data_IF_919509107097
#
_entry.id   IF_919509107097
#
_cell.length_a   1.000
_cell.length_b   1.000
_cell.length_c   1.000
_cell.angle_alpha   90.00
_cell.angle_beta   90.00
_cell.angle_gamma   90.00
#
_symmetry.space_group_name_H-M   'P 1'
#
loop_
_entity.id
_entity.type
_entity.pdbx_description
1 polymer ?
#
# COMPACT_ATOMS: atom_id res chain seq x y z
N UNK A 1 36.84 -9.83 -34.37
CA UNK A 1 36.73 -9.69 -33.97
C UNK A 1 35.59 -9.93 -32.59
N UNK A 2 35.58 -11.11 -31.51
CA UNK A 2 34.55 -11.55 -31.20
C UNK A 2 34.64 -11.01 -29.76
N UNK A 3 34.01 -10.37 -29.06
CA UNK A 3 34.28 -9.75 -27.18
C UNK A 3 33.91 -10.84 -26.48
N UNK A 4 34.68 -11.85 -26.63
CA UNK A 4 34.61 -12.34 -24.99
C UNK A 4 34.76 -11.64 -23.86
N UNK A 5 33.65 -11.37 -23.38
CA UNK A 5 33.20 -10.12 -22.47
C UNK A 5 32.88 -11.28 -21.38
N UNK A 6 33.77 -12.08 -20.24
CA UNK A 6 33.44 -13.33 -19.62
C UNK A 6 32.94 -11.93 -18.25
N UNK A 7 31.82 -11.79 -17.48
CA UNK A 7 31.37 -11.19 -16.76
C UNK A 7 32.32 -11.03 -15.60
N UNK A 8 32.99 -10.14 -14.89
CA UNK A 8 33.51 -10.04 -13.57
C UNK A 8 33.69 -11.49 -12.65
N UNK A 9 34.78 -11.82 -12.58
CA UNK A 9 35.03 -12.93 -11.88
C UNK A 9 34.49 -13.51 -10.74
N UNK A 10 33.90 -11.99 -10.06
CA UNK A 10 32.96 -12.56 -8.93
C UNK A 10 31.42 -11.79 -8.82
N UNK A 11 30.63 -11.95 -9.79
CA UNK A 11 29.20 -11.81 -9.90
C UNK A 11 28.60 -12.15 -9.11
N UNK A 12 28.57 -13.26 -8.99
CA UNK A 12 27.85 -14.23 -7.83
C UNK A 12 28.02 -13.93 -6.26
N UNK A 13 29.04 -13.96 -6.14
CA UNK A 13 29.79 -13.54 -4.82
C UNK A 13 29.28 -12.31 -4.70
N UNK A 14 29.05 -10.90 -5.47
CA UNK A 14 28.95 -9.88 -5.46
C UNK A 14 27.18 -9.52 -5.04
N UNK A 15 26.26 -10.59 -5.83
CA UNK A 15 25.52 -10.46 -5.45
C UNK A 15 24.39 -10.90 -4.66
N UNK A 16 25.27 -12.37 -4.20
CA UNK A 16 24.69 -13.30 -2.63
C UNK A 16 25.31 -12.06 -1.77
N UNK A 17 26.62 -11.47 -1.64
CA UNK A 17 26.68 -10.74 -0.17
C UNK A 17 25.81 -9.01 -0.29
N UNK A 18 24.46 -9.10 -0.94
CA UNK A 18 24.02 -7.87 -1.23
C UNK A 18 22.76 -7.89 -0.72
N UNK A 19 22.14 -7.35 0.18
CA UNK A 19 20.71 -7.22 0.88
C UNK A 19 20.46 -5.73 1.49
N UNK A 20 18.82 -5.72 1.78
CA UNK A 20 17.84 -4.89 2.54
C UNK A 20 19.16 -3.89 3.47
N UNK A 21 20.14 -4.30 4.59
CA UNK A 21 20.97 -4.19 5.48
C UNK A 21 22.40 -3.06 5.00
N UNK A 22 22.64 -3.53 3.38
CA UNK A 22 23.82 -3.03 2.74
C UNK A 22 24.09 -1.51 2.25
N UNK A 23 23.07 -1.21 2.85
CA UNK A 23 22.87 0.56 2.18
C UNK A 23 22.31 1.81 3.34
N UNK A 24 23.23 2.40 3.89
CA UNK A 24 23.10 3.41 4.83
C UNK A 24 21.57 4.50 4.72
N UNK A 25 21.58 4.71 3.34
CA UNK A 25 19.97 5.25 3.29
C UNK A 25 18.89 4.47 2.11
N UNK A 26 17.79 4.96 2.80
CA UNK A 26 16.94 4.01 2.08
C UNK A 26 16.75 4.57 0.55
N UNK A 27 16.61 5.35 0.05
CA UNK A 27 16.95 6.05 -1.24
C UNK A 27 17.82 5.44 -2.05
N UNK A 28 18.94 4.97 -1.58
CA UNK A 28 19.92 3.97 -2.29
C UNK A 28 19.54 2.52 -2.33
N UNK A 29 19.13 2.09 -0.93
CA UNK A 29 18.22 0.78 -1.25
C UNK A 29 16.94 0.62 -2.41
N UNK A 30 16.43 1.50 -2.26
CA UNK A 30 15.21 1.71 -3.39
C UNK A 30 15.88 1.58 -5.01
N UNK A 31 16.93 2.89 -5.00
CA UNK A 31 17.59 2.38 -6.15
C UNK A 31 18.60 1.35 -6.59
N UNK A 32 18.77 0.37 -5.48
CA UNK A 32 19.34 -0.65 -6.42
C UNK A 32 18.84 -2.01 -6.34
N UNK A 33 17.57 -1.84 -5.29
CA UNK A 33 16.44 -2.77 -5.76
C UNK A 33 15.51 -2.56 -7.13
N UNK A 34 15.57 -1.25 -7.71
CA UNK A 34 14.80 -0.71 -8.93
C UNK A 34 16.14 -1.64 -10.15
N UNK A 35 17.52 -1.15 -9.70
CA UNK A 35 18.04 -1.36 -10.74
C UNK A 35 18.38 -3.15 -10.73
N UNK A 36 18.00 -3.76 -9.71
CA UNK A 36 17.88 -5.10 -9.91
C UNK A 36 16.52 -5.85 -10.34
N UNK A 37 15.61 -5.12 -10.23
CA UNK A 37 14.60 -5.50 -11.18
C UNK A 37 14.70 -5.33 -12.71
N UNK A 38 15.27 -4.21 -12.89
CA UNK A 38 15.75 -4.34 -14.93
C UNK A 38 17.16 -5.28 -15.02
N UNK A 39 17.58 -5.45 -13.88
CA UNK A 39 18.68 -6.67 -13.95
C UNK A 39 18.25 -8.13 -14.14
N UNK A 40 17.27 -8.30 -13.78
CA UNK A 40 16.38 -9.88 -13.97
C UNK A 40 15.61 -9.63 -15.17
N UNK A 41 15.00 -8.41 -15.68
CA UNK A 41 14.61 -8.42 -17.18
C UNK A 41 15.76 -8.23 -18.12
N UNK A 42 16.50 -8.47 -17.82
CA UNK A 42 18.05 -8.58 -18.67
C UNK A 42 18.72 -9.94 -19.05
N UNK A 43 18.20 -10.17 -18.04
CA UNK A 43 18.83 -12.02 -17.76
C UNK A 43 17.50 -12.90 -17.99
N UNK A 44 16.74 -12.96 -17.97
CA UNK A 44 15.30 -13.74 -18.26
C UNK A 44 15.49 -13.68 -19.66
N UNK A 45 15.54 -14.48 -20.14
CA UNK A 45 15.30 -15.00 -21.67
C UNK A 45 13.01 -14.80 -22.06
N UNK A 46 12.92 -14.59 -22.57
CA UNK A 46 11.16 -14.74 -23.42
C UNK A 46 10.28 -15.79 -22.54
N UNK A 47 10.79 -16.87 -22.48
CA UNK A 47 10.16 -18.52 -22.16
C UNK A 47 10.17 -17.74 -20.54
N UNK A 48 11.07 -17.52 -20.30
CA UNK A 48 11.29 -17.74 -18.34
C UNK A 48 10.33 -16.27 -17.70
N UNK A 49 10.44 -15.38 -19.00
CA UNK A 49 9.42 -14.74 -18.56
C UNK A 49 8.26 -14.38 -18.48
N UNK A 50 7.84 -15.05 -19.44
CA UNK A 50 6.14 -15.10 -19.60
C UNK A 50 5.57 -16.14 -18.71
N UNK A 51 6.31 -17.53 -18.52
CA UNK A 51 6.08 -18.44 -17.71
C UNK A 51 6.36 -17.84 -16.23
N UNK A 52 6.91 -17.10 -15.34
CA UNK A 52 6.86 -16.30 -14.50
C UNK A 52 6.03 -15.53 -13.73
N UNK A 53 5.43 -14.89 -15.41
CA UNK A 53 3.87 -13.92 -15.29
C UNK A 53 2.46 -14.73 -15.06
N UNK A 54 2.75 -15.70 -16.38
CA UNK A 54 1.56 -16.68 -16.53
C UNK A 54 1.33 -17.50 -15.60
N UNK A 55 2.34 -18.10 -15.01
CA UNK A 55 2.27 -20.09 -14.46
C UNK A 55 3.11 -19.33 -13.09
N UNK A 56 4.38 -18.98 -12.64
CA UNK A 56 5.06 -18.81 -11.31
C UNK A 56 3.85 -18.18 -10.78
N UNK A 57 3.97 -16.81 -10.71
CA UNK A 57 3.18 -15.86 -9.83
C UNK A 57 1.72 -16.12 -9.35
N UNK A 58 0.94 -16.93 -10.39
CA UNK A 58 -0.62 -17.32 -10.28
C UNK A 58 0.02 -18.16 -8.72
N UNK A 59 0.40 -19.52 -9.63
CA UNK A 59 0.67 -20.79 -8.40
C UNK A 59 1.66 -20.56 -7.28
N UNK A 60 2.10 -19.56 -7.16
CA UNK A 60 2.69 -18.53 -5.93
C UNK A 60 1.82 -18.29 -4.55
N UNK A 61 1.04 -16.75 -5.80
CA UNK A 61 -0.13 -16.62 -5.60
C UNK A 61 -1.28 -17.95 -4.67
N UNK A 62 -1.77 -18.42 -5.18
CA UNK A 62 -2.56 -19.87 -4.78
C UNK A 62 -1.89 -20.99 -3.82
N UNK A 63 -0.49 -20.62 -3.60
CA UNK A 63 0.16 -21.63 -2.91
C UNK A 63 0.06 -20.93 -1.70
N UNK A 64 0.46 -19.83 -1.62
CA UNK A 64 0.12 -18.59 -0.19
C UNK A 64 -1.16 -18.45 0.47
N UNK A 65 -2.57 -19.01 -0.81
CA UNK A 65 -3.71 -18.96 0.08
C UNK A 65 -3.73 -19.63 0.85
N UNK A 66 -3.49 -20.97 -0.04
CA UNK A 66 -3.86 -22.55 0.67
C UNK A 66 -3.01 -22.80 2.24
N UNK A 67 -1.90 -22.45 2.07
CA UNK A 67 -0.84 -22.16 3.47
C UNK A 67 -1.75 -21.03 4.65
N UNK A 68 -2.24 -20.32 4.07
CA UNK A 68 -2.98 -19.41 4.71
C UNK A 68 -4.60 -19.99 5.59
N UNK A 69 -5.01 -20.43 4.39
CA UNK A 69 -5.70 -21.17 4.97
C UNK A 69 -6.06 -22.71 5.90
N UNK A 70 -5.01 -22.87 5.77
CA UNK A 70 -4.60 -23.91 6.31
C UNK A 70 -3.47 -23.48 7.94
N UNK A 71 -3.74 -22.87 8.01
CA UNK A 71 -3.11 -22.08 9.22
C UNK A 71 -1.35 -22.37 9.16
N UNK A 72 -0.67 -22.58 8.17
CA UNK A 72 -0.06 -23.82 8.07
C UNK A 72 1.38 -22.72 9.16
N UNK A 73 1.36 -21.72 8.96
CA UNK A 73 2.82 -20.73 9.45
C UNK A 73 2.38 -20.83 10.88
N UNK A 74 1.10 -19.98 11.58
CA UNK A 74 0.72 -20.28 12.74
C UNK A 74 0.71 -21.34 13.68
N UNK A 75 0.44 -22.38 12.84
CA UNK A 75 1.03 -23.60 13.31
C UNK A 75 2.50 -24.18 13.91
N UNK A 76 3.08 -24.01 12.48
CA UNK A 76 4.58 -24.09 12.84
C UNK A 76 5.00 -22.91 13.82
N UNK A 77 4.83 -21.70 14.03
CA UNK A 77 5.00 -21.07 14.98
C UNK A 77 4.53 -21.45 16.36
N UNK A 78 4.24 -21.41 16.28
CA UNK A 78 3.40 -22.17 18.04
C UNK A 78 4.37 -23.09 18.45
N UNK A 79 4.95 -23.94 17.18
CA UNK A 79 5.93 -25.15 17.03
C UNK A 79 7.50 -24.77 17.08
N UNK A 80 7.71 -23.38 17.63
CA UNK A 80 9.24 -22.70 17.70
C UNK A 80 9.88 -22.55 16.21
N UNK A 81 9.03 -22.68 14.94
CA UNK A 81 9.89 -22.07 13.82
C UNK A 81 11.14 -22.76 13.04
N UNK A 82 11.47 -23.49 14.14
CA UNK A 82 12.50 -24.88 13.60
C UNK A 82 12.71 -25.33 12.09
N UNK A 83 13.67 -25.77 11.81
CA UNK A 83 13.12 -26.44 10.37
C UNK A 83 12.77 -27.99 10.78
N UNK A 84 11.63 -27.71 9.93
CA UNK A 84 11.21 -29.18 9.86
C UNK A 84 10.72 -30.56 8.51
N UNK A 85 10.91 -31.19 8.16
CA UNK A 85 10.24 -32.45 7.29
C UNK A 85 9.03 -31.82 6.81
N UNK A 86 9.26 -32.08 5.36
CA UNK A 86 7.37 -31.83 4.91
C UNK A 86 6.46 -33.06 5.94
N UNK A 87 6.98 -34.06 6.44
CA UNK A 87 6.20 -34.94 7.05
C UNK A 87 6.04 -34.46 8.57
N UNK A 88 6.48 -34.17 9.07
CA UNK A 88 6.04 -32.75 10.16
C UNK A 88 5.75 -31.87 9.84
N UNK A 89 5.69 -31.42 9.30
CA UNK A 89 4.72 -29.98 8.48
C UNK A 89 3.28 -30.58 7.68
N UNK A 90 3.19 -32.23 7.07
CA UNK A 90 2.01 -32.06 7.34
C UNK A 90 0.75 -32.83 7.96
N UNK A 91 1.77 -33.47 9.22
CA UNK A 91 1.22 -33.12 10.31
C UNK A 91 0.64 -32.05 11.68
N UNK A 92 0.98 -31.27 11.08
CA UNK A 92 0.18 -29.51 11.59
C UNK A 92 -1.28 -29.49 11.22
N UNK A 93 -1.18 -29.63 9.78
CA UNK A 93 -2.52 -29.31 8.90
C UNK A 93 -3.58 -30.33 8.55
N UNK A 94 -4.60 -30.30 8.07
CA UNK A 94 -5.52 -31.16 7.53
C UNK A 94 -5.07 -30.84 6.05
N UNK A 95 -3.86 -31.39 5.12
CA UNK A 95 -3.35 -31.55 3.81
C UNK A 95 -2.69 -33.00 3.47
N UNK A 96 -2.58 -33.34 2.27
CA UNK A 96 -2.26 -34.80 1.69
C UNK A 96 -0.89 -34.19 1.66
N UNK A 97 -0.45 -35.27 2.17
CA UNK A 97 1.35 -34.78 2.09
C UNK A 97 1.62 -34.60 0.45
N UNK A 98 1.37 -35.50 -0.67
CA UNK A 98 2.26 -34.95 -1.74
C UNK A 98 1.74 -34.02 -2.38
N UNK A 99 0.49 -33.53 -1.90
CA UNK A 99 0.14 -32.00 -2.27
C UNK A 99 0.62 -30.86 -1.25
N UNK A 100 0.94 -31.17 -0.14
CA UNK A 100 1.26 -30.14 0.60
C UNK A 100 2.60 -30.14 0.26
N UNK A 101 3.35 -31.23 0.00
CA UNK A 101 4.62 -31.47 -0.14
C UNK A 101 4.83 -30.73 -1.55
N UNK A 102 4.36 -30.30 -2.78
CA UNK A 102 4.54 -29.79 -4.29
C UNK A 102 4.41 -28.06 -3.48
N UNK A 103 3.46 -27.76 -2.90
CA UNK A 103 3.45 -26.54 -2.23
C UNK A 103 4.43 -25.76 -1.32
N UNK A 104 5.27 -26.68 -0.61
CA UNK A 104 6.20 -26.37 0.48
C UNK A 104 7.87 -26.23 -0.58
N UNK A 105 8.28 -26.94 -1.65
CA UNK A 105 8.88 -26.60 -2.71
C UNK A 105 8.60 -25.35 -3.35
N UNK A 106 7.74 -24.88 -3.94
CA UNK A 106 7.16 -24.08 -4.31
C UNK A 106 7.36 -22.49 -3.88
N UNK A 107 6.78 -22.80 -2.60
CA UNK A 107 7.18 -21.56 -1.69
C UNK A 107 8.99 -20.90 -0.99
N UNK A 108 9.68 -22.61 -1.46
CA UNK A 108 11.03 -22.89 -1.06
C UNK A 108 11.96 -21.77 -2.36
N UNK A 109 11.20 -22.30 -3.61
CA UNK A 109 12.04 -21.80 -4.98
C UNK A 109 11.26 -20.20 -4.97
N UNK A 110 10.74 -20.27 -4.59
CA UNK A 110 9.95 -17.78 -4.94
C UNK A 110 10.80 -17.76 -3.22
N UNK A 111 11.40 -18.06 -2.75
CA UNK A 111 12.26 -17.79 -1.12
C UNK A 111 11.04 -17.45 -0.13
N UNK A 112 10.23 -17.91 -0.02
CA UNK A 112 8.72 -17.71 0.83
C UNK A 112 9.57 -18.56 2.13
N UNK A 113 10.16 -19.74 1.49
CA UNK A 113 10.81 -20.55 2.60
C UNK A 113 12.10 -21.03 2.48
N UNK A 114 13.23 -21.38 3.32
CA UNK A 114 14.03 -22.32 2.90
C UNK A 114 14.34 -23.52 2.94
N UNK A 115 14.93 -24.56 1.94
CA UNK A 115 15.38 -25.92 2.13
C UNK A 115 16.49 -26.21 2.23
N UNK A 116 17.13 -25.96 3.63
CA UNK A 116 18.19 -26.32 3.70
C UNK A 116 18.82 -28.13 3.24
N UNK A 117 17.97 -29.03 3.48
CA UNK A 117 18.34 -30.07 2.84
C UNK A 117 16.97 -30.58 1.94
N UNK A 118 16.94 -31.42 1.02
CA UNK A 118 15.77 -31.94 0.90
C UNK A 118 14.89 -32.37 1.25
N UNK A 119 13.32 -31.99 1.22
CA UNK A 119 12.20 -32.22 1.75
C UNK A 119 12.28 -31.65 2.97
N UNK A 120 13.10 -30.83 3.96
CA UNK A 120 13.52 -30.58 5.37
C UNK A 120 13.09 -28.42 4.69
N UNK A 121 12.78 -27.94 5.17
CA UNK A 121 12.28 -26.59 5.19
C UNK A 121 12.40 -25.91 6.53
N UNK A 122 12.53 -24.32 6.38
CA UNK A 122 12.74 -23.55 7.49
C UNK A 122 11.89 -22.42 6.89
N UNK A 123 11.38 -21.30 7.96
CA UNK A 123 10.35 -20.21 7.93
C UNK A 123 11.89 -19.22 7.34
N UNK A 124 11.35 -17.97 6.37
CA UNK A 124 12.46 -17.00 6.23
C UNK A 124 11.73 -16.03 7.34
N UNK A 125 12.66 -15.02 6.93
CA UNK A 125 11.79 -13.59 7.70
C UNK A 125 10.51 -12.94 7.32
N UNK A 126 10.16 -13.09 5.55
CA UNK A 126 9.27 -13.03 5.45
C UNK A 126 8.05 -13.88 5.53
N UNK A 127 8.12 -15.09 5.33
CA UNK A 127 7.17 -16.21 6.01
C UNK A 127 6.41 -15.75 7.50
N UNK A 128 7.59 -15.69 8.31
CA UNK A 128 7.22 -15.16 9.82
C UNK A 128 6.73 -13.38 9.64
N UNK A 129 6.75 -12.49 8.59
CA UNK A 129 6.10 -11.63 8.58
C UNK A 129 4.63 -11.83 8.38
N UNK A 130 4.34 -12.51 7.50
CA UNK A 130 2.83 -13.30 7.19
C UNK A 130 1.84 -13.45 8.23
N UNK A 131 2.67 -13.69 9.47
CA UNK A 131 1.88 -14.14 11.28
C UNK A 131 1.11 -12.46 11.84
N UNK A 132 1.59 -11.41 11.11
CA UNK A 132 1.10 -10.11 11.32
C UNK A 132 -0.03 -9.68 10.33
N UNK A 133 -1.19 -9.45 11.25
CA UNK A 133 -2.04 -8.87 10.43
C UNK A 133 -2.00 -8.11 9.38
N UNK A 134 -1.10 -7.20 9.82
CA UNK A 134 -0.19 -5.73 8.37
C UNK A 134 0.52 -6.20 7.08
N UNK A 135 0.68 -7.63 6.97
CA UNK A 135 1.29 -8.74 5.71
C UNK A 135 0.25 -9.61 5.62
N UNK A 136 0.05 -10.54 6.74
CA UNK A 136 -0.98 -11.36 6.25
C UNK A 136 -2.05 -11.37 5.51
N UNK A 137 -2.81 -10.22 5.82
CA UNK A 137 -4.02 -10.19 5.36
C UNK A 137 -3.72 -9.38 3.68
N UNK A 138 -2.98 -9.09 3.29
CA UNK A 138 -2.63 -8.56 1.55
C UNK A 138 -3.05 -9.99 0.88
N UNK A 139 -3.15 -11.56 1.55
CA UNK A 139 -2.84 -13.19 0.99
C UNK A 139 -4.72 -12.75 0.91
N UNK A 140 -5.37 -12.75 1.86
CA UNK A 140 -6.91 -12.65 1.79
C UNK A 140 -7.70 -11.50 1.00
N UNK A 141 -6.66 -10.13 0.84
CA UNK A 141 -7.45 -9.48 0.44
C UNK A 141 -7.17 -9.75 -1.22
N UNK A 142 -6.04 -10.23 -1.60
CA UNK A 142 -5.91 -10.23 -3.15
C UNK A 142 -6.45 -11.38 -3.28
N UNK A 143 -7.13 -12.44 -3.13
CA UNK A 143 -8.10 -13.60 -3.35
C UNK A 143 -9.35 -12.91 -3.31
N UNK A 144 -9.52 -12.25 -1.82
CA UNK A 144 -10.91 -11.51 -2.09
C UNK A 144 -11.49 -10.36 -3.26
N UNK A 145 -10.58 -9.33 -3.26
CA UNK A 145 -10.52 -7.90 -4.24
C UNK A 145 -9.92 -8.07 -5.33
N UNK A 146 -8.46 -8.56 -5.19
CA UNK A 146 -7.75 -8.28 -5.85
C UNK A 146 -7.59 -8.89 -7.07
N UNK A 147 -7.57 -10.25 -7.33
CA UNK A 147 -7.62 -11.21 -8.33
C UNK A 147 -9.15 -11.21 -9.04
N UNK A 148 -10.26 -11.21 -8.34
CA UNK A 148 -11.84 -10.51 -8.90
C UNK A 148 -11.88 -9.56 -9.65
N UNK A 149 -11.30 -8.34 -8.92
CA UNK A 149 -11.42 -7.33 -9.71
C UNK A 149 -10.32 -6.85 -10.69
N UNK A 150 -9.00 -7.43 -10.81
CA UNK A 150 -8.14 -7.15 -11.65
C UNK A 150 -8.58 -8.38 -13.40
N UNK A 151 -8.88 -9.04 -12.48
CA UNK A 151 -9.16 -10.70 -13.56
C UNK A 151 -10.02 -10.12 -14.53
N UNK A 152 -11.35 -9.39 -13.91
CA UNK A 152 -12.46 -8.13 -14.68
C UNK A 152 -12.55 -7.33 -15.28
N UNK A 153 -10.91 -6.38 -15.25
CA UNK A 153 -11.10 -5.17 -15.53
C UNK A 153 -10.84 -5.14 -16.81
N UNK A 154 -10.10 -6.37 -17.56
CA UNK A 154 -9.86 -6.36 -19.13
C UNK A 154 -11.73 -6.10 -19.79
N UNK A 155 -12.46 -6.80 -19.13
CA UNK A 155 -13.59 -6.87 -19.88
C UNK A 155 -14.58 -5.83 -19.66
N UNK A 156 -14.35 -5.35 -18.73
CA UNK A 156 -15.02 -4.12 -18.52
C UNK A 156 -14.22 -2.73 -19.32
N UNK A 157 -13.43 -2.73 -19.31
CA UNK A 157 -12.11 -1.11 -20.18
C UNK A 157 -13.51 -1.80 -21.40
N UNK A 158 -12.99 -3.10 -21.92
CA UNK A 158 -13.70 -3.28 -23.29
C UNK A 158 -14.77 -2.98 -23.74
N UNK A 159 -15.79 -3.00 -22.53
CA UNK A 159 -17.49 -2.92 -22.60
C UNK A 159 -17.74 -1.42 -22.38
N UNK A 160 -16.61 -0.54 -21.75
CA UNK A 160 -16.26 0.94 -22.06
C UNK A 160 -15.76 1.71 -23.33
N UNK A 161 -15.34 1.00 -23.91
CA UNK A 161 -14.76 1.09 -24.96
C UNK A 161 -13.17 1.84 -24.70
N UNK A 162 -12.79 1.40 -24.17
CA UNK A 162 -11.34 1.81 -23.01
C UNK A 162 -11.41 3.24 -22.77
N UNK A 163 -12.35 3.85 -22.17
CA UNK A 163 -12.44 4.93 -21.28
C UNK A 163 -12.38 5.20 -20.21
N UNK A 164 -11.27 5.84 -19.63
CA UNK A 164 -10.83 6.34 -18.20
C UNK A 164 -12.26 6.02 -17.45
N UNK A 165 -12.49 5.51 -16.40
CA UNK A 165 -13.57 5.56 -15.51
C UNK A 165 -13.44 6.60 -14.79
N UNK A 166 -14.47 7.06 -14.47
CA UNK A 166 -14.46 8.64 -13.57
C UNK A 166 -15.87 8.63 -12.60
N UNK A 167 -16.44 7.81 -12.67
CA UNK A 167 -17.66 7.37 -11.26
C UNK A 167 -17.29 6.03 -10.61
N UNK A 168 -16.90 6.63 -9.13
CA UNK A 168 -16.59 5.85 -8.61
C UNK A 168 -17.42 4.41 -7.81
N UNK A 169 -18.57 4.78 -8.44
CA UNK A 169 -19.54 3.42 -8.55
C UNK A 169 -19.91 2.78 -10.11
N UNK A 170 -18.84 3.26 -10.58
CA UNK A 170 -19.26 2.17 -12.06
C UNK A 170 -18.18 1.83 -12.67
N UNK A 171 -17.39 1.17 -11.94
CA UNK A 171 -15.58 1.04 -11.96
C UNK A 171 -15.72 -0.85 -12.37
N UNK A 172 -14.61 -1.17 -12.16
CA UNK A 172 -14.25 -2.64 -12.32
C UNK A 172 -14.81 -3.40 -11.21
N UNK A 173 -14.11 -2.68 -9.98
CA UNK A 173 -15.17 -3.21 -8.86
C UNK A 173 -16.21 -3.47 -8.72
N UNK A 174 -17.67 -2.67 -9.21
CA UNK A 174 -18.60 -3.27 -9.36
C UNK A 174 -19.06 -4.12 -10.12
N UNK A 175 -18.21 -4.37 -11.65
CA UNK A 175 -18.30 -5.52 -12.60
C UNK A 175 -18.01 -6.65 -12.15
N UNK A 176 -17.22 -6.81 -11.17
CA UNK A 176 -16.43 -8.05 -11.06
C UNK A 176 -16.92 -8.31 -9.52
N UNK A 177 -17.68 -7.38 -9.10
CA UNK A 177 -18.80 -7.64 -7.45
C UNK A 177 -19.85 -8.05 -8.40
N UNK A 178 -20.50 -8.09 -9.26
CA UNK A 178 -22.04 -7.39 -9.37
C UNK A 178 -22.88 -6.88 -8.30
N UNK A 179 -21.97 -5.44 -8.31
CA UNK A 179 -22.56 -4.75 -6.76
C UNK A 179 -22.96 -3.69 -7.04
N UNK A 180 -23.73 -3.20 -7.21
CA UNK A 180 -24.35 -1.69 -7.65
C UNK A 180 -24.47 -0.76 -6.02
N UNK A 181 -23.65 0.24 -6.12
CA UNK A 181 -23.36 1.24 -5.41
C UNK A 181 -21.89 1.41 -4.89
N UNK A 182 -21.89 2.12 -4.01
CA UNK A 182 -20.33 2.25 -2.82
C UNK A 182 -19.84 1.14 -2.28
N UNK A 183 -18.33 1.12 -2.76
CA UNK A 183 -17.58 -0.11 -2.55
C UNK A 183 -17.60 -0.08 -0.92
N UNK A 184 -17.66 0.61 -0.31
CA UNK A 184 -17.51 0.92 1.26
C UNK A 184 -19.50 0.20 1.65
N UNK A 185 -19.91 0.51 1.04
CA UNK A 185 -21.35 -0.45 0.99
C UNK A 185 -21.37 -1.53 0.98
N UNK A 186 -21.06 -2.30 0.59
CA UNK A 186 -20.29 -3.52 -0.39
C UNK A 186 -19.68 -3.67 1.08
N UNK A 187 -18.56 -3.42 1.15
CA UNK A 187 -17.93 -4.28 2.49
C UNK A 187 -18.36 -4.55 3.73
N UNK A 188 -19.47 -3.24 4.45
CA UNK A 188 -20.68 -3.07 5.12
C UNK A 188 -21.24 -4.67 4.82
N UNK A 189 -21.83 -4.74 4.22
CA UNK A 189 -22.94 -6.36 3.49
C UNK A 189 -21.86 -7.27 3.06
N UNK A 190 -20.89 -7.63 3.31
CA UNK A 190 -19.54 -8.36 3.32
C UNK A 190 -18.36 -8.48 4.46
N UNK A 191 -19.01 -8.68 5.02
CA UNK A 191 -18.39 -8.24 6.53
C UNK A 191 -16.49 -8.65 6.59
N UNK A 192 -16.57 -10.65 5.87
CA UNK A 192 -15.28 -11.35 5.87
C UNK A 192 -14.41 -10.32 4.66
N UNK A 193 -14.64 -9.92 3.75
CA UNK A 193 -14.11 -8.78 2.71
C UNK A 193 -13.68 -7.43 3.53
N UNK A 194 -14.43 -7.05 3.86
CA UNK A 194 -14.77 -5.61 4.87
C UNK A 194 -13.27 -5.68 5.99
N UNK A 195 -13.87 -6.87 6.50
CA UNK A 195 -12.84 -7.10 7.40
C UNK A 195 -10.92 -6.89 7.00
N UNK A 196 -11.12 -7.58 5.77
CA UNK A 196 -9.95 -8.21 5.16
C UNK A 196 -9.43 -6.42 4.83
N UNK A 197 -10.22 -6.13 3.55
CA UNK A 197 -9.63 -4.41 3.36
C UNK A 197 -9.26 -3.41 4.89
N UNK A 198 -10.22 -3.55 5.35
CA UNK A 198 -9.63 -2.71 6.25
C UNK A 198 -8.18 -2.88 7.31
N UNK A 199 -8.13 -4.39 6.93
CA UNK A 199 -6.39 -4.80 7.63
C UNK A 199 -5.98 -4.05 6.79
N UNK A 200 -5.58 -4.70 5.54
CA UNK A 200 -4.73 -3.83 4.37
C UNK A 200 -5.15 -2.50 4.80
N UNK A 201 -6.28 -1.32 4.71
CA UNK A 201 -5.99 -0.22 4.56
C UNK A 201 -5.03 -0.02 5.41
N UNK A 202 -5.21 -0.07 7.01
CA UNK A 202 -4.85 -0.08 8.59
C UNK A 202 -3.12 -0.27 7.69
N UNK A 203 -2.83 -1.15 7.34
CA UNK A 203 -1.34 -1.69 6.81
C UNK A 203 -1.04 -0.04 6.31
N UNK A 204 -1.54 -0.02 4.70
CA UNK A 204 -0.98 1.27 4.18
C UNK A 204 -0.92 2.64 4.99
N UNK A 205 -1.57 2.76 5.62
CA UNK A 205 -1.81 3.91 6.14
C UNK A 205 -0.69 4.01 7.39
N UNK A 206 -0.37 2.89 8.04
CA UNK A 206 0.48 3.13 8.94
C UNK A 206 2.30 2.75 8.36
N UNK A 207 2.23 2.86 7.43
CA UNK A 207 3.47 2.62 6.95
C UNK A 207 3.56 4.08 5.50
N UNK A 208 3.04 4.77 5.64
CA UNK A 208 2.58 6.26 4.99
C UNK A 208 3.27 7.17 5.96
N UNK A 209 4.47 7.91 5.60
CA UNK A 209 4.81 9.16 6.83
C UNK A 209 3.70 9.92 6.80
N UNK A 210 3.47 10.62 8.46
CA UNK A 210 3.01 11.71 8.32
C UNK A 210 3.45 12.74 7.84
N UNK A 211 2.51 14.08 7.45
CA UNK A 211 2.85 14.94 7.42
C UNK A 211 3.96 15.97 7.88
N UNK A 212 3.38 15.62 9.36
CA UNK A 212 4.30 16.15 10.22
C UNK A 212 5.79 15.51 10.40
N UNK A 213 6.00 14.32 9.79
CA UNK A 213 7.73 13.79 9.99
C UNK A 213 8.06 14.36 8.23
N UNK A 214 7.43 15.19 7.35
CA UNK A 214 7.86 15.16 5.86
C UNK A 214 8.17 17.05 6.33
N UNK A 215 7.30 17.92 7.26
CA UNK A 215 7.27 19.64 6.76
C UNK A 215 6.74 19.75 8.49
N UNK A 216 8.21 20.81 8.70
CA UNK A 216 7.69 21.01 10.50
C UNK A 216 6.61 21.73 10.26
N UNK A 217 5.52 21.91 11.73
CA UNK A 217 4.43 22.46 11.28
C UNK A 217 4.71 23.75 11.84
N UNK A 218 6.08 24.86 12.06
CA UNK A 218 6.39 25.94 12.48
C UNK A 218 6.06 26.79 10.44
N UNK A 219 6.54 25.83 10.06
CA UNK A 219 6.07 26.92 8.43
C UNK A 219 5.18 27.34 8.28
N UNK A 220 3.64 26.70 9.21
CA UNK A 220 1.97 27.22 8.99
C UNK A 220 2.16 28.06 10.37
N UNK A 221 2.52 27.61 11.46
CA UNK A 221 1.92 28.08 12.80
C UNK A 221 2.63 29.47 12.74
N UNK A 222 4.17 30.00 12.21
CA UNK A 222 4.91 31.03 12.63
C UNK A 222 3.55 32.18 11.96
N UNK A 223 3.27 33.07 12.55
CA UNK A 223 2.35 33.86 11.82
C UNK A 223 1.08 33.60 11.54
N UNK A 224 0.81 32.82 11.98
CA UNK A 224 -1.15 32.58 12.58
C UNK A 224 -1.80 32.98 12.91
N UNK A 225 -2.98 33.46 12.65
CA UNK A 225 -3.94 34.28 13.49
C UNK A 225 -4.22 33.63 14.73
N UNK A 226 -3.96 34.38 16.18
CA UNK A 226 -3.95 33.52 17.39
C UNK A 226 -5.58 33.18 17.79
N UNK A 227 -6.83 33.68 16.78
CA UNK A 227 -8.15 33.55 17.04
C UNK A 227 -8.85 32.63 16.08
N UNK A 228 -8.11 32.26 14.78
CA UNK A 228 -8.54 31.70 13.71
C UNK A 228 -8.00 29.85 13.88
N UNK A 229 -8.81 29.66 13.20
CA UNK A 229 -8.30 28.25 13.06
C UNK A 229 -6.91 27.96 12.68
N UNK A 230 -6.54 26.71 13.44
CA UNK A 230 -4.92 26.16 13.09
C UNK A 230 -4.68 25.05 11.90
N UNK A 231 -5.81 24.20 11.86
CA UNK A 231 -5.47 23.00 11.39
C UNK A 231 -7.52 22.81 11.16
N UNK A 232 -7.65 22.40 9.79
CA UNK A 232 -9.04 21.87 9.31
C UNK A 232 -8.93 20.93 8.37
N UNK A 233 -8.71 19.43 9.64
CA UNK A 233 -8.49 18.16 8.76
C UNK A 233 -9.67 17.54 8.01
N UNK A 234 -9.82 18.08 6.81
CA UNK A 234 -10.80 17.82 5.97
C UNK A 234 -10.40 16.15 5.48
N UNK A 235 -12.04 14.99 5.89
CA UNK A 235 -11.54 14.17 5.13
C UNK A 235 -10.52 12.99 6.17
N UNK A 236 -10.55 14.02 7.70
CA UNK A 236 -9.62 13.45 8.57
C UNK A 236 -9.90 12.12 9.11
N UNK A 237 -11.02 11.19 8.68
CA UNK A 237 -11.60 10.12 9.76
C UNK A 237 -11.45 10.17 11.12
N UNK A 238 -10.81 9.05 11.57
CA UNK A 238 -10.93 8.97 12.84
C UNK A 238 -10.22 10.05 13.78
N UNK A 239 -9.31 10.82 12.81
CA UNK A 239 -8.63 11.89 13.27
C UNK A 239 -7.14 11.66 14.38
N UNK A 240 -6.21 11.09 12.69
CA UNK A 240 -5.09 10.23 13.72
C UNK A 240 -4.36 11.58 13.27
N UNK A 241 -4.21 12.05 12.24
CA UNK A 241 -2.93 13.09 11.81
C UNK A 241 -3.33 14.50 12.98
N UNK A 242 -4.72 15.00 13.14
CA UNK A 242 -5.02 15.74 14.17
C UNK A 242 -4.59 15.93 15.07
N UNK A 243 -4.89 14.30 15.52
CA UNK A 243 -4.30 13.78 16.91
C UNK A 243 -2.83 14.11 17.14
N UNK A 244 -2.04 13.65 16.77
CA UNK A 244 -0.84 13.92 16.50
C UNK A 244 0.16 15.71 16.63
N UNK A 245 -0.90 16.19 15.63
CA UNK A 245 -0.45 17.74 15.52
C UNK A 245 -0.97 18.11 17.12
N UNK A 246 -2.00 17.49 17.45
CA UNK A 246 -2.24 18.34 19.26
C UNK A 246 -1.61 17.41 20.03
N UNK A 247 -0.98 16.62 20.04
CA UNK A 247 0.07 16.09 20.99
C UNK A 247 1.26 17.18 20.62
N UNK A 248 1.59 17.20 19.89
CA UNK A 248 3.09 17.98 19.51
C UNK A 248 2.59 19.78 19.76
N UNK A 249 1.67 20.23 19.90
CA UNK A 249 1.05 21.54 19.87
C UNK A 249 -0.39 21.81 20.59
N UNK A 250 -0.14 21.49 22.19
CA UNK A 250 -1.79 20.85 22.49
C UNK A 250 -1.74 22.83 22.93
N UNK A 251 -1.46 23.55 23.19
CA UNK A 251 -1.63 25.05 22.99
C UNK A 251 -2.83 25.30 22.28
N UNK A 252 -2.90 24.45 21.12
CA UNK A 252 -3.58 24.76 19.68
C UNK A 252 -4.70 24.25 19.86
N UNK A 253 -5.00 23.34 20.55
CA UNK A 253 -5.98 22.16 20.11
C UNK A 253 -7.62 22.67 20.69
N UNK A 254 -7.95 23.74 20.05
CA UNK A 254 -9.28 24.71 20.56
C UNK A 254 -9.68 25.26 19.12
N UNK A 255 -8.41 24.98 18.60
CA UNK A 255 -8.50 25.72 17.11
C UNK A 255 -7.89 24.57 15.82
N UNK A 256 -8.02 23.06 16.14
CA UNK A 256 -8.25 21.95 15.45
C UNK A 256 -9.58 21.82 15.28
N UNK A 257 -9.92 21.75 13.75
CA UNK A 257 -11.22 21.33 13.39
C UNK A 257 -10.81 19.79 12.69
N UNK A 258 -11.37 18.53 13.28
CA UNK A 258 -11.77 17.64 12.65
C UNK A 258 -12.81 17.61 11.78
N UNK A 259 -12.81 17.06 10.34
CA UNK A 259 -14.18 17.01 8.93
C UNK A 259 -14.29 15.50 8.67
N UNK A 260 -15.47 14.84 8.46
CA UNK A 260 -15.79 13.95 7.74
C UNK A 260 -17.11 13.74 8.05
N UNK A 261 -17.61 12.65 7.32
CA UNK A 261 -19.32 12.04 7.36
C UNK A 261 -19.91 12.00 8.95
N UNK A 262 -20.88 12.30 9.03
CA UNK A 262 -21.80 12.33 10.68
C UNK A 262 -21.14 10.97 11.45
N UNK A 263 -21.52 9.52 10.03
CA UNK A 263 -21.15 8.26 10.43
C UNK A 263 -19.80 8.53 10.98
N UNK A 264 -18.41 8.86 10.61
CA UNK A 264 -16.96 8.50 10.86
C UNK A 264 -16.69 9.18 11.97
N UNK A 265 -17.18 10.81 12.03
CA UNK A 265 -17.32 11.48 12.89
C UNK A 265 -17.31 10.98 14.76
N UNK A 266 -18.47 10.53 14.82
CA UNK A 266 -18.64 9.71 16.10
C UNK A 266 -18.04 9.13 16.79
N UNK A 267 -16.87 8.47 15.75
CA UNK A 267 -15.54 7.50 16.35
C UNK A 267 -14.37 8.36 16.55
N UNK A 268 -14.65 9.55 16.50
CA UNK A 268 -13.16 10.51 16.49
C UNK A 268 -12.76 10.16 17.71
N UNK A 269 -10.44 10.05 17.49
CA UNK A 269 -10.40 9.57 19.06
C UNK A 269 -9.63 10.70 19.10
N UNK A 270 -9.88 11.66 19.09
CA UNK A 270 -9.50 13.11 19.27
C UNK A 270 -9.87 13.38 20.57
N UNK A 271 -9.03 13.77 21.64
CA UNK A 271 -10.12 14.39 22.84
C UNK A 271 -10.28 15.95 22.78
N UNK A 272 -11.41 16.04 23.75
CA UNK A 272 -11.74 17.84 23.87
C UNK A 272 -10.18 18.51 24.73
N UNK A 273 -9.93 19.75 23.67
CA UNK A 273 -11.24 20.73 23.17
C UNK A 273 -11.11 20.59 21.85
N UNK A 274 -10.69 19.40 20.92
CA UNK A 274 -10.54 19.54 19.45
C UNK A 274 -12.04 19.73 18.92
N UNK A 275 -12.15 20.61 17.86
CA UNK A 275 -13.40 20.63 17.30
C UNK A 275 -13.44 19.42 16.48
N UNK A 276 -14.82 18.50 16.92
CA UNK A 276 -15.42 17.50 15.69
C UNK A 276 -16.66 18.05 15.19
N UNK A 277 -16.10 18.21 13.47
CA UNK A 277 -17.61 18.44 12.87
C UNK A 277 -18.08 17.73 12.03
N UNK A 278 -19.17 17.11 11.92
CA UNK A 278 -19.59 16.52 10.84
C UNK A 278 -19.22 17.32 9.39
N UNK A 279 -18.99 17.04 8.29
CA UNK A 279 -19.12 17.92 6.69
C UNK A 279 -18.73 16.57 6.06
N UNK A 280 -19.65 16.89 4.75
CA UNK A 280 -19.48 16.32 3.29
C UNK A 280 -18.73 17.22 2.81
N UNK A 281 -17.58 17.16 2.46
CA UNK A 281 -16.58 18.33 1.71
C UNK A 281 -17.10 18.21 0.07
N UNK A 282 -18.15 17.64 -0.28
CA UNK A 282 -18.58 18.15 -1.50
C UNK A 282 -19.54 19.35 -1.51
N UNK A 283 -19.98 19.62 -0.36
CA UNK A 283 -20.59 20.77 0.05
C UNK A 283 -19.55 22.13 0.25
N UNK A 284 -19.81 23.26 0.68
CA UNK A 284 -19.20 24.63 0.57
C UNK A 284 -18.35 24.13 1.96
N UNK A 285 -17.55 24.17 2.26
CA UNK A 285 -16.63 24.21 3.89
C UNK A 285 -16.90 25.48 4.88
N UNK A 286 -18.08 24.91 5.73
CA UNK A 286 -18.48 25.73 6.68
C UNK A 286 -17.48 26.24 7.22
N UNK A 287 -16.74 26.48 7.55
CA UNK A 287 -15.26 26.90 8.21
C UNK A 287 -15.28 28.40 7.33
N UNK A 288 -16.17 29.00 6.52
CA UNK A 288 -15.99 29.72 5.66
C UNK A 288 -14.84 31.12 5.38
N UNK A 289 -14.09 31.82 6.25
CA UNK A 289 -13.16 32.45 6.80
C UNK A 289 -11.59 30.77 6.91
N UNK A 290 -11.70 30.39 6.67
CA UNK A 290 -10.79 29.22 6.24
C UNK A 290 -9.63 29.63 5.08
N UNK A 291 -10.21 30.19 4.05
CA UNK A 291 -9.51 30.12 2.95
C UNK A 291 -9.25 32.04 2.25
N UNK A 292 -8.34 32.63 3.11
CA UNK A 292 -8.10 34.25 3.17
C UNK A 292 -6.83 34.20 2.55
N UNK A 293 -7.24 34.72 1.64
CA UNK A 293 -6.03 34.97 0.19
C UNK A 293 -4.70 36.01 1.37
N UNK A 294 -3.67 35.33 0.85
CA UNK A 294 -2.32 35.61 0.95
C UNK A 294 -1.91 35.10 3.13
N UNK A 295 -3.25 34.70 3.59
CA UNK A 295 -2.44 34.09 4.62
C UNK A 295 -3.12 32.77 4.59
N UNK A 296 -3.79 31.26 4.50
CA UNK A 296 -4.52 30.65 4.33
C UNK A 296 -4.00 29.64 3.26
N UNK A 297 -3.18 28.29 3.58
CA UNK A 297 -2.60 27.31 2.53
C UNK A 297 -3.82 25.97 2.54
N UNK A 298 -3.73 25.58 1.45
CA UNK A 298 -4.08 24.37 1.48
C UNK A 298 -3.40 23.34 1.41
N UNK A 299 -2.80 22.32 2.34
CA UNK A 299 -2.07 21.31 2.40
C UNK A 299 -2.72 19.84 1.47
N UNK A 300 -2.14 19.31 0.87
CA UNK A 300 -2.35 18.20 0.28
C UNK A 300 -1.40 17.04 0.54
N UNK A 301 -1.95 16.15 1.39
CA UNK A 301 -0.96 15.45 1.28
C UNK A 301 -1.33 13.93 0.92
N UNK A 302 -0.50 13.57 -0.37
CA UNK A 302 -0.73 12.57 -1.35
C UNK A 302 0.28 12.14 -1.99
N UNK A 303 0.26 10.71 -2.39
CA UNK A 303 1.36 10.61 -3.29
C UNK A 303 1.65 11.32 -4.90
N UNK A 304 2.79 11.72 -4.58
CA UNK A 304 3.22 12.37 -6.01
C UNK A 304 4.17 11.74 -7.07
N UNK A 305 3.25 11.12 -7.95
CA UNK A 305 4.06 10.07 -8.87
C UNK A 305 5.28 10.72 -9.34
N UNK A 306 6.62 10.29 -9.79
CA UNK A 306 7.98 10.77 -10.72
C UNK A 306 6.79 10.54 -11.80
N UNK A 307 8.07 11.68 -12.65
CA UNK A 307 7.84 11.88 -14.31
C UNK A 307 8.01 10.58 -15.09
N UNK A 308 9.38 9.61 -14.39
CA UNK A 308 9.87 8.63 -15.28
C UNK A 308 9.86 7.98 -14.32
N UNK A 309 10.56 6.91 -14.67
CA UNK A 309 11.13 5.71 -13.96
C UNK A 309 10.18 5.66 -12.35
N UNK A 310 9.56 5.56 -12.43
CA UNK A 310 8.36 5.25 -11.21
C UNK A 310 8.78 3.82 -10.57
N UNK A 311 8.99 3.21 -9.25
CA UNK A 311 8.69 1.88 -8.49
C UNK A 311 7.57 1.41 -9.54
N UNK A 312 7.51 0.23 -9.98
CA UNK A 312 6.49 -0.37 -10.24
C UNK A 312 5.36 -0.80 -9.74
N UNK A 313 5.86 -0.98 -8.13
CA UNK A 313 4.18 -0.54 -7.49
C UNK A 313 3.52 0.58 -7.39
N UNK A 314 3.75 1.32 -7.50
CA UNK A 314 3.11 2.74 -7.92
C UNK A 314 2.32 2.76 -8.92
N UNK A 315 3.00 2.66 -9.79
CA UNK A 315 1.90 2.31 -11.05
C UNK A 315 0.94 0.96 -11.19
N UNK A 316 1.32 0.22 -10.38
CA UNK A 316 0.41 -1.12 -10.54
C UNK A 316 -0.55 -1.04 -9.08
N UNK A 317 -0.17 0.16 -8.27
CA UNK A 317 -1.15 0.76 -7.15
C UNK A 317 -2.10 1.69 -7.84
N UNK A 318 -1.71 2.78 -8.80
CA UNK A 318 -2.43 3.70 -10.06
C UNK A 318 -4.00 2.32 -10.83
N UNK A 319 -3.16 1.73 -11.47
CA UNK A 319 -4.38 0.81 -12.14
C UNK A 319 -4.94 -0.04 -10.90
N UNK A 320 -4.96 -0.26 -9.70
CA UNK A 320 -5.56 -0.74 -8.52
C UNK A 320 -6.88 0.34 -8.34
N UNK A 321 -6.15 1.65 -8.38
CA UNK A 321 -7.08 2.38 -7.34
C UNK A 321 -8.14 2.71 -8.95
N UNK A 322 -7.63 3.11 -10.16
CA UNK A 322 -9.03 3.30 -11.21
C UNK A 322 -9.51 2.14 -11.72
N UNK A 323 -9.37 0.67 -11.31
CA UNK A 323 -10.45 -0.08 -11.04
C UNK A 323 -11.13 -0.13 -10.01
N UNK A 324 -11.17 0.38 -8.87
CA UNK A 324 -11.65 0.24 -7.59
C UNK A 324 -12.21 1.34 -7.03
N UNK A 325 -12.13 2.40 -7.44
CA UNK A 325 -12.42 3.75 -7.16
C UNK A 325 -12.67 4.88 -7.92
N UNK A 326 -12.06 4.68 -9.44
CA UNK A 326 -11.51 5.71 -10.84
C UNK A 326 -10.84 6.78 -9.94
N UNK A 327 -9.67 6.02 -9.46
CA UNK A 327 -8.66 6.88 -8.96
C UNK A 327 -7.56 7.08 -9.88
N UNK A 328 -6.80 8.22 -10.04
CA UNK A 328 -5.72 8.73 -10.50
C UNK A 328 -4.56 8.95 -9.34
N UNK A 329 -3.53 8.88 -9.46
CA UNK A 329 -2.08 8.66 -9.12
C UNK A 329 -1.36 9.68 -9.81
N UNK A 330 -0.89 11.23 -9.33
CA UNK A 330 -0.87 11.95 -10.09
C UNK A 330 0.86 12.68 -9.99
N UNK A 331 1.26 12.73 -11.51
CA UNK A 331 2.72 13.80 -11.18
C UNK A 331 2.65 15.11 -10.94
N UNK A 332 3.69 15.35 -10.34
CA UNK A 332 3.85 16.82 -10.12
C UNK A 332 3.20 18.14 -10.75
N UNK A 333 3.43 17.72 -12.15
CA UNK A 333 2.95 18.45 -13.38
C UNK A 333 1.07 18.09 -13.30
N UNK A 334 0.85 17.08 -13.28
CA UNK A 334 -0.82 17.20 -13.03
C UNK A 334 -1.30 17.39 -11.62
N UNK A 335 -0.46 17.50 -10.64
CA UNK A 335 -1.25 18.62 -9.33
C UNK A 335 -0.91 19.56 -9.74
N UNK A 336 0.17 20.19 -10.34
CA UNK A 336 0.47 21.38 -10.44
C UNK A 336 -1.13 22.52 -11.45
N UNK A 337 -1.16 21.33 -12.50
CA UNK A 337 -2.14 21.83 -13.66
C UNK A 337 -3.92 21.80 -12.78
N UNK A 338 -4.38 20.62 -11.86
CA UNK A 338 -5.30 20.30 -11.37
C UNK A 338 -5.64 21.40 -10.55
N UNK A 339 -4.43 21.89 -9.66
CA UNK A 339 -4.71 23.17 -8.49
C UNK A 339 -4.70 24.68 -9.32
N UNK A 340 -3.71 24.68 -10.66
CA UNK A 340 -3.71 26.13 -11.20
C UNK A 340 -5.65 26.09 -11.76
N UNK A 341 -6.08 25.21 -12.47
CA UNK A 341 -7.55 25.49 -12.77
C UNK A 341 -8.36 25.42 -11.93
N UNK A 342 -8.53 25.70 -10.75
CA UNK A 342 -8.69 26.27 -9.54
C UNK A 342 -8.39 26.99 -8.95
N UNK A 343 -7.70 28.28 -9.56
CA UNK A 343 -7.15 29.32 -9.40
C UNK A 343 -6.19 29.04 -7.94
N UNK A 344 -5.52 27.96 -7.31
CA UNK A 344 -4.63 27.47 -6.62
C UNK A 344 -3.11 27.77 -7.12
N UNK A 345 -1.91 28.61 -6.43
CA UNK A 345 -0.78 28.46 -6.68
C UNK A 345 -0.27 27.31 -5.94
N UNK A 346 0.59 26.66 -6.82
CA UNK A 346 1.69 25.66 -5.47
C UNK A 346 2.40 26.94 -5.29
N UNK A 347 3.07 26.55 -3.41
CA UNK A 347 3.73 27.23 -3.59
C UNK A 347 5.07 26.69 -2.96
N UNK A 348 4.84 25.45 -2.88
CA UNK A 348 5.85 24.29 -2.51
C UNK A 348 5.44 23.04 -2.31
N UNK A 349 6.43 21.97 -2.89
CA UNK A 349 5.83 20.75 -2.67
C UNK A 349 7.01 19.82 -1.53
N UNK A 350 6.87 19.11 -0.74
CA UNK A 350 7.86 18.55 0.04
C UNK A 350 7.35 17.15 0.07
N UNK A 351 9.01 16.61 -0.49
CA UNK A 351 8.80 14.76 -0.38
C UNK A 351 9.36 14.61 0.82
N UNK A 352 9.11 13.47 1.32
CA UNK A 352 9.31 12.67 2.29
C UNK A 352 11.16 11.93 1.88
N UNK A 353 11.73 12.12 3.07
CA UNK A 353 13.36 11.43 2.76
C UNK A 353 13.15 10.03 2.90
N UNK A 354 12.15 9.62 3.14
CA UNK A 354 12.12 7.82 3.16
C UNK A 354 11.60 7.38 2.25
N UNK A 355 10.82 8.33 0.90
CA UNK A 355 10.24 7.51 -0.43
C UNK A 355 8.88 7.44 0.03
N UNK A 356 8.14 6.32 -0.67
CA UNK A 356 6.98 6.26 0.10
C UNK A 356 6.21 5.18 1.04
N UNK A 357 7.65 5.25 2.20
CA UNK A 357 7.60 4.66 3.22
C UNK A 357 8.04 5.18 4.31
N UNK A 358 7.18 5.29 5.93
CA UNK A 358 8.47 5.65 6.91
C UNK A 358 8.59 4.24 7.40
N UNK A 359 9.98 4.43 8.02
CA UNK A 359 10.48 3.61 8.68
C UNK A 359 9.90 3.83 10.54
N UNK A 360 9.03 3.20 10.60
CA UNK A 360 9.03 2.34 12.49
C UNK A 360 8.50 1.06 12.76
#
# INVERSE_FOLDING_TARGET
MAKSTSPPNDVLGTLNAISANSFDAESDRIKALLAAYALVSRLETPWERISRMCMGEPSLSASLKVVKDLQLFEKWHANGDEARSGDELTALVNCDRDLLGQILRHLATNHILIEPTAGVFKPTTFSLSLLQPVFGEWISYLFDVGIPVLHKTPEFLQKTGYKNPTDPKDVAFQYAKDYRGDMFDYFTSHPREGASFNHVMGGVMAHQAGWLEIIPAENFMNGSDPNGPMVVDVGGNIGHDIEKFRQVYPETAQRLYLQDLPAVVKFAKCPDPVNKMAHDFFQPQPVLDAMKPGYSRLLVHDHVMPEKDAHPHATAYDLTMMALLAGVERTETQWRDLLSSVGYRVVKVWQSPFGCTSNH
#
